data_IF_718315921999
#
_entry.id   IF_718315921999
#
_cell.length_a   1.000
_cell.length_b   1.000
_cell.length_c   1.000
_cell.angle_alpha   90.00
_cell.angle_beta   90.00
_cell.angle_gamma   90.00
#
_symmetry.space_group_name_H-M   'P 1'
#
loop_
_entity.id
_entity.type
_entity.pdbx_description
1 polymer ?
#
# COMPACT_ATOMS: atom_id res chain seq x y z
N UNK A 1 -17.27 -18.12 -35.33
CA UNK A 1 -16.20 -18.68 -34.23
C UNK A 1 -16.57 -18.62 -32.90
N UNK A 2 -17.00 -19.58 -32.24
CA UNK A 2 -17.31 -20.02 -31.28
C UNK A 2 -16.51 -18.89 -30.06
N UNK A 3 -17.13 -18.30 -28.97
CA UNK A 3 -17.04 -17.54 -27.79
C UNK A 3 -16.32 -18.64 -26.91
N UNK A 4 -14.98 -19.42 -27.25
CA UNK A 4 -14.03 -20.12 -26.33
C UNK A 4 -13.09 -19.30 -26.17
N UNK A 5 -12.79 -19.08 -24.75
CA UNK A 5 -11.62 -19.37 -24.15
C UNK A 5 -10.64 -18.47 -24.69
N UNK A 6 -10.87 -16.84 -24.61
CA UNK A 6 -9.74 -15.76 -24.19
C UNK A 6 -8.85 -15.63 -22.86
N UNK A 7 -8.34 -16.82 -22.40
CA UNK A 7 -7.72 -16.58 -21.29
C UNK A 7 -6.45 -16.02 -21.49
N UNK A 8 -6.29 -14.96 -20.68
CA UNK A 8 -5.04 -14.55 -20.16
C UNK A 8 -4.02 -15.09 -20.14
N UNK A 9 -2.98 -15.76 -21.00
CA UNK A 9 -1.85 -16.59 -20.89
C UNK A 9 -0.85 -15.75 -20.39
N UNK A 10 -0.57 -16.26 -18.86
CA UNK A 10 1.05 -15.79 -18.12
C UNK A 10 1.65 -17.07 -18.77
N UNK A 11 3.32 -16.26 -18.54
CA UNK A 11 4.49 -17.00 -18.38
C UNK A 11 4.99 -16.16 -16.79
N UNK A 12 5.95 -16.82 -16.55
CA UNK A 12 6.82 -16.39 -15.05
C UNK A 12 8.12 -16.45 -15.64
N UNK A 13 8.86 -15.35 -14.87
CA UNK A 13 10.31 -15.12 -15.45
C UNK A 13 11.39 -15.71 -13.69
N UNK A 14 11.85 -16.42 -13.54
CA UNK A 14 12.42 -16.85 -12.39
C UNK A 14 13.91 -17.46 -12.48
N UNK A 15 14.67 -17.33 -11.11
CA UNK A 15 15.68 -17.33 -11.15
C UNK A 15 16.35 -18.66 -10.53
N UNK A 16 15.20 -19.06 -9.51
CA UNK A 16 15.38 -20.04 -8.93
C UNK A 16 14.26 -20.56 -8.13
N UNK A 17 14.21 -22.08 -7.84
CA UNK A 17 12.95 -22.50 -7.84
C UNK A 17 12.26 -21.99 -6.58
N UNK A 18 13.11 -21.14 -5.92
CA UNK A 18 12.90 -20.31 -4.49
C UNK A 18 12.11 -19.23 -4.70
N UNK A 19 10.96 -18.54 -3.88
CA UNK A 19 10.53 -17.45 -4.02
C UNK A 19 10.43 -16.58 -2.74
N UNK A 20 10.97 -15.65 -2.46
CA UNK A 20 9.94 -15.14 -1.22
C UNK A 20 8.64 -15.03 -1.10
N UNK A 21 8.13 -15.81 0.09
CA UNK A 21 6.92 -16.06 0.55
C UNK A 21 5.78 -14.86 -0.09
N UNK A 22 5.87 -13.56 -0.53
CA UNK A 22 5.12 -12.84 -0.64
C UNK A 22 4.69 -13.00 -2.22
N UNK A 23 5.91 -13.06 -3.30
CA UNK A 23 5.77 -13.34 -4.68
C UNK A 23 5.45 -14.59 -4.73
N UNK A 24 5.04 -15.82 -3.42
CA UNK A 24 4.61 -17.54 -3.81
C UNK A 24 3.37 -16.98 -3.59
N UNK A 25 2.59 -16.32 -2.58
CA UNK A 25 1.80 -15.87 -2.00
C UNK A 25 0.59 -15.09 -3.57
N UNK A 26 1.37 -14.20 -4.06
CA UNK A 26 0.90 -13.27 -5.27
C UNK A 26 0.99 -14.61 -6.73
N UNK A 27 1.45 -15.55 -6.73
CA UNK A 27 1.67 -16.34 -7.44
C UNK A 27 0.15 -17.37 -7.44
N UNK A 28 0.24 -17.72 -6.07
CA UNK A 28 -0.78 -18.53 -5.52
C UNK A 28 -1.83 -17.68 -6.43
N UNK A 29 -2.31 -16.45 -5.93
CA UNK A 29 -3.60 -15.70 -6.02
C UNK A 29 -3.51 -15.48 -7.68
N UNK A 30 -2.69 -15.50 -8.25
CA UNK A 30 -2.84 -15.50 -9.44
C UNK A 30 -3.76 -16.65 -10.25
N UNK A 31 -2.78 -17.86 -10.16
CA UNK A 31 -3.80 -19.14 -10.29
C UNK A 31 -5.44 -19.17 -10.21
N UNK A 32 -5.84 -18.33 -9.48
CA UNK A 32 -7.44 -18.63 -8.78
C UNK A 32 -7.81 -17.46 -9.55
N UNK A 33 -7.37 -16.96 -10.49
CA UNK A 33 -8.15 -15.70 -11.13
C UNK A 33 -8.64 -16.60 -12.52
N UNK A 34 -10.15 -16.66 -12.29
CA UNK A 34 -10.95 -17.36 -13.74
C UNK A 34 -10.08 -17.35 -14.54
N UNK A 35 -10.14 -16.30 -15.49
CA UNK A 35 -9.56 -16.07 -16.80
C UNK A 35 -7.78 -15.78 -16.66
N UNK A 36 -7.08 -16.35 -16.02
CA UNK A 36 -5.98 -16.09 -15.94
C UNK A 36 -5.56 -18.09 -16.39
N UNK A 37 -4.07 -17.97 -17.56
CA UNK A 37 -3.98 -19.06 -17.09
C UNK A 37 -1.98 -19.29 -17.33
N UNK A 38 -1.38 -19.67 -16.19
CA UNK A 38 0.20 -20.00 -16.39
C UNK A 38 0.35 -20.87 -17.39
N UNK A 39 1.22 -20.42 -18.25
CA UNK A 39 1.23 -21.82 -19.64
C UNK A 39 2.82 -22.26 -19.46
N UNK A 40 3.70 -21.15 -19.31
CA UNK A 40 5.05 -21.41 -19.40
C UNK A 40 5.45 -20.64 -17.97
N UNK A 41 7.26 -21.18 -17.80
CA UNK A 41 7.94 -20.63 -16.39
C UNK A 41 9.17 -20.65 -17.48
N UNK A 42 9.66 -19.36 -17.68
CA UNK A 42 11.29 -19.26 -18.29
C UNK A 42 12.14 -19.16 -16.94
N UNK A 43 13.72 -20.43 -17.03
CA UNK A 43 14.14 -20.06 -15.74
C UNK A 43 15.47 -19.34 -16.29
N UNK A 44 16.09 -18.60 -15.58
CA UNK A 44 17.49 -17.58 -15.46
C UNK A 44 18.21 -18.84 -14.54
N UNK A 45 19.05 -19.37 -15.08
CA UNK A 45 19.71 -20.49 -14.26
C UNK A 45 21.46 -19.12 -14.37
N UNK A 46 21.62 -18.10 -14.85
CA UNK A 46 22.41 -17.54 -14.67
C UNK A 46 22.85 -17.23 -13.06
N UNK A 47 24.19 -17.72 -13.07
CA UNK A 47 24.75 -17.73 -11.64
C UNK A 47 25.43 -15.97 -11.26
N UNK A 48 24.17 -15.35 -10.49
CA UNK A 48 24.73 -13.99 -10.13
C UNK A 48 25.88 -14.17 -8.72
N UNK A 49 27.04 -14.42 -9.09
CA UNK A 49 27.77 -13.92 -7.39
C UNK A 49 27.49 -12.40 -6.83
N UNK A 50 26.99 -12.82 -5.67
CA UNK A 50 26.71 -11.88 -4.52
C UNK A 50 27.80 -11.04 -4.41
N UNK A 51 27.94 -9.72 -4.28
CA UNK A 51 29.16 -9.08 -3.96
C UNK A 51 28.99 -9.39 -2.52
N UNK A 52 30.15 -9.45 -1.51
CA UNK A 52 30.48 -9.70 0.25
C UNK A 52 29.55 -8.69 1.14
N UNK A 53 29.65 -7.33 0.33
CA UNK A 53 29.19 -6.27 1.03
C UNK A 53 27.84 -6.11 1.19
N UNK A 54 26.79 -7.10 0.03
CA UNK A 54 25.61 -7.11 0.29
C UNK A 54 25.47 -8.75 0.80
N UNK A 55 26.05 -9.66 1.45
CA UNK A 55 26.05 -10.57 1.84
C UNK A 55 26.10 -10.56 3.59
N UNK A 56 27.06 -9.27 3.52
CA UNK A 56 26.50 -9.17 4.80
C UNK A 56 25.74 -8.21 5.28
N UNK A 57 24.85 -7.09 4.37
CA UNK A 57 23.68 -6.67 4.37
C UNK A 57 23.07 -7.64 4.93
N UNK A 58 22.69 -8.50 3.94
CA UNK A 58 21.78 -9.37 4.09
C UNK A 58 21.60 -10.18 5.71
N UNK A 59 22.98 -10.87 6.09
CA UNK A 59 22.84 -11.30 7.70
C UNK A 59 22.52 -10.36 8.85
N UNK A 60 22.51 -9.10 8.18
CA UNK A 60 22.01 -7.60 9.07
C UNK A 60 20.91 -8.04 9.42
N UNK A 61 20.53 -7.32 8.07
CA UNK A 61 18.66 -7.63 8.12
C UNK A 61 17.90 -8.99 8.82
N UNK A 62 18.90 -10.04 8.56
CA UNK A 62 18.36 -11.26 9.30
C UNK A 62 18.46 -11.05 10.65
N UNK A 63 19.69 -10.91 11.42
CA UNK A 63 20.04 -10.76 12.85
C UNK A 63 18.25 -9.79 13.33
N UNK A 64 19.06 -8.48 12.50
CA UNK A 64 17.65 -7.23 13.20
C UNK A 64 15.99 -7.74 13.19
N UNK A 65 15.83 -8.63 11.87
CA UNK A 65 13.89 -9.22 11.84
C UNK A 65 14.46 -10.17 13.12
N UNK A 66 15.04 -11.13 13.56
CA UNK A 66 14.99 -11.92 14.37
C UNK A 66 15.15 -11.50 15.78
N UNK A 67 15.78 -10.33 16.25
CA UNK A 67 15.57 -9.53 17.27
C UNK A 67 14.38 -8.67 17.56
N UNK A 68 13.80 -8.37 15.98
CA UNK A 68 12.39 -7.82 16.35
C UNK A 68 11.39 -8.54 16.60
N UNK A 69 11.35 -9.79 15.76
CA UNK A 69 10.24 -10.97 16.30
C UNK A 69 10.85 -11.82 18.14
N UNK A 70 12.21 -11.38 18.55
CA UNK A 70 12.14 -12.07 19.65
C UNK A 70 11.26 -10.94 21.03
N UNK A 71 11.82 -9.38 20.55
CA UNK A 71 11.49 -8.55 21.47
C UNK A 71 10.02 -7.68 21.43
N UNK A 72 9.31 -7.42 19.84
CA UNK A 72 7.92 -7.42 19.84
C UNK A 72 7.05 -8.00 19.26
N UNK A 73 7.31 -9.33 18.81
CA UNK A 73 5.92 -10.39 18.22
C UNK A 73 6.03 -10.14 16.99
N UNK A 74 7.01 -9.86 16.14
CA UNK A 74 6.82 -9.11 15.18
C UNK A 74 7.43 -10.89 14.13
N UNK A 75 6.50 -11.89 13.58
CA UNK A 75 7.09 -12.16 12.45
C UNK A 75 7.63 -12.16 11.05
N UNK A 76 7.28 -10.84 10.60
CA UNK A 76 7.44 -10.56 9.02
C UNK A 76 8.20 -11.56 8.35
N UNK A 77 7.72 -12.39 7.40
CA UNK A 77 8.15 -13.49 6.73
C UNK A 77 7.77 -13.40 5.61
N UNK A 78 8.02 -11.95 4.65
CA UNK A 78 7.72 -11.77 3.09
C UNK A 78 8.98 -12.29 2.55
N UNK A 79 10.06 -11.97 2.99
CA UNK A 79 11.41 -12.32 2.51
C UNK A 79 11.43 -13.73 2.62
N UNK A 80 10.48 -14.58 3.46
CA UNK A 80 11.31 -16.02 4.11
C UNK A 80 11.16 -16.46 2.52
N UNK A 81 12.53 -17.05 2.06
CA UNK A 81 12.00 -17.94 0.90
C UNK A 81 11.37 -19.61 0.73
N UNK A 82 10.48 -19.61 -0.07
CA UNK A 82 9.79 -21.19 0.01
C UNK A 82 9.99 -21.42 -1.40
N UNK A 83 9.74 -22.99 -1.48
CA UNK A 83 10.00 -23.52 -2.77
C UNK A 83 8.47 -23.39 -3.34
N UNK A 84 8.51 -22.60 -4.68
CA UNK A 84 7.94 -22.60 -5.60
C UNK A 84 7.06 -23.84 -6.77
N UNK A 85 7.94 -24.87 -6.50
CA UNK A 85 7.78 -26.11 -7.62
C UNK A 85 6.50 -26.54 -7.15
N UNK A 86 5.85 -26.56 -6.13
CA UNK A 86 4.62 -27.12 -5.91
C UNK A 86 3.64 -25.97 -6.68
N UNK A 87 3.34 -25.28 -6.84
CA UNK A 87 2.16 -24.16 -7.52
C UNK A 87 3.10 -24.51 -9.38
N UNK A 88 3.99 -24.79 -9.77
CA UNK A 88 4.39 -25.22 -10.89
C UNK A 88 4.44 -26.74 -11.91
N UNK A 89 4.14 -27.17 -11.05
CA UNK A 89 4.59 -29.37 -11.37
C UNK A 89 3.68 -29.71 -12.50
N UNK A 90 3.05 -28.95 -13.45
CA UNK A 90 2.19 -28.91 -14.62
C UNK A 90 3.05 -27.89 -15.44
N UNK A 91 3.49 -27.57 -15.35
CA UNK A 91 3.80 -26.13 -16.62
C UNK A 91 5.41 -26.07 -16.90
N UNK A 92 5.08 -26.25 -18.11
CA UNK A 92 6.40 -26.59 -19.08
C UNK A 92 7.61 -25.13 -18.22
N UNK A 93 8.61 -25.67 -18.58
CA UNK A 93 9.50 -25.19 -17.94
C UNK A 93 10.57 -24.92 -19.25
N UNK A 94 11.25 -23.64 -19.67
CA UNK A 94 12.07 -23.21 -20.64
C UNK A 94 13.40 -22.65 -19.69
N UNK A 95 14.46 -23.31 -20.24
CA UNK A 95 16.03 -22.87 -19.71
C UNK A 95 16.28 -21.66 -20.61
N UNK A 96 16.72 -20.19 -20.09
CA UNK A 96 16.96 -19.33 -21.61
C UNK A 96 18.49 -19.50 -21.09
N UNK A 97 19.33 -20.54 -20.72
CA UNK A 97 20.27 -20.96 -21.11
C UNK A 97 20.49 -21.59 -22.52
N UNK A 98 19.67 -22.11 -22.91
CA UNK A 98 19.56 -22.89 -24.26
C UNK A 98 19.58 -22.07 -25.61
N UNK A 99 19.91 -22.42 -26.78
CA UNK A 99 20.45 -21.61 -27.76
C UNK A 99 19.24 -20.57 -28.09
N UNK A 100 19.19 -19.40 -28.51
CA UNK A 100 18.21 -18.28 -28.78
C UNK A 100 17.03 -18.73 -29.85
N UNK A 101 17.52 -19.52 -30.57
CA UNK A 101 16.70 -20.04 -31.56
C UNK A 101 15.43 -21.23 -31.09
N UNK A 102 15.94 -21.90 -30.43
CA UNK A 102 14.73 -22.91 -29.90
C UNK A 102 14.26 -22.20 -28.83
N UNK A 103 15.09 -21.50 -28.06
CA UNK A 103 14.06 -20.57 -26.86
C UNK A 103 12.78 -19.44 -27.41
N UNK A 104 13.36 -19.24 -28.47
CA UNK A 104 12.31 -18.38 -29.28
C UNK A 104 11.30 -19.51 -29.88
N UNK A 105 11.42 -20.57 -30.73
CA UNK A 105 10.38 -21.39 -30.64
C UNK A 105 9.68 -21.71 -30.00
N UNK A 106 10.00 -21.98 -28.84
CA UNK A 106 9.03 -22.51 -27.59
C UNK A 106 8.49 -21.50 -27.09
N UNK A 107 9.16 -20.41 -26.83
CA UNK A 107 8.17 -19.14 -26.08
C UNK A 107 6.90 -18.72 -27.28
N UNK A 108 6.97 -18.69 -28.07
CA UNK A 108 6.36 -18.53 -29.09
C UNK A 108 4.90 -19.71 -29.34
N UNK A 109 5.36 -20.64 -29.11
CA UNK A 109 4.81 -22.28 -29.41
C UNK A 109 3.87 -22.06 -27.66
N UNK A 110 4.28 -21.10 -26.39
CA UNK A 110 3.63 -21.08 -25.26
C UNK A 110 2.35 -20.45 -25.90
N UNK A 111 2.24 -18.97 -26.83
CA UNK A 111 1.16 -18.05 -26.87
C UNK A 111 1.07 -17.39 -25.43
N UNK A 112 2.11 -17.26 -25.25
CA UNK A 112 1.89 -16.36 -23.84
C UNK A 112 1.83 -15.04 -24.32
N UNK A 113 1.14 -14.14 -23.46
CA UNK A 113 0.29 -12.63 -23.86
C UNK A 113 0.85 -11.67 -22.98
N UNK A 114 1.60 -12.55 -21.59
CA UNK A 114 2.02 -12.15 -20.50
C UNK A 114 3.46 -12.28 -19.54
N UNK A 115 4.51 -12.13 -19.71
CA UNK A 115 5.63 -12.51 -18.88
C UNK A 115 5.58 -11.48 -17.61
N UNK A 116 5.82 -12.65 -16.29
CA UNK A 116 5.73 -11.22 -14.82
C UNK A 116 7.03 -11.60 -14.71
N UNK A 117 8.45 -10.93 -14.32
CA UNK A 117 9.81 -11.13 -13.75
C UNK A 117 9.08 -11.24 -12.31
N UNK A 118 10.18 -12.28 -11.79
CA UNK A 118 10.10 -12.58 -10.49
C UNK A 118 11.70 -12.78 -10.13
N UNK A 119 12.59 -12.62 -10.57
CA UNK A 119 14.19 -12.70 -10.30
C UNK A 119 14.31 -11.56 -9.08
N UNK A 120 14.70 -12.80 -8.30
CA UNK A 120 15.19 -11.51 -6.87
C UNK A 120 16.27 -11.06 -7.09
N UNK A 121 17.45 -10.68 -8.07
CA UNK A 121 18.71 -10.44 -7.97
C UNK A 121 19.30 -9.68 -9.38
N UNK A 122 18.26 -9.31 -10.43
CA UNK A 122 18.73 -8.61 -11.62
C UNK A 122 18.69 -7.04 -11.33
N UNK A 123 19.30 -6.29 -11.43
CA UNK A 123 19.91 -4.82 -11.34
C UNK A 123 19.15 -4.29 -12.56
N UNK A 124 19.68 -4.84 -13.05
CA UNK A 124 18.68 -4.26 -14.85
C UNK A 124 18.15 -5.76 -15.51
N UNK A 125 16.90 -5.64 -15.96
CA UNK A 125 16.26 -6.38 -16.40
C UNK A 125 17.08 -6.62 -17.53
N UNK A 126 17.75 -7.65 -18.43
CA UNK A 126 17.86 -7.98 -19.94
C UNK A 126 17.25 -9.35 -19.82
N UNK A 127 16.39 -9.06 -20.75
CA UNK A 127 15.90 -9.87 -21.28
C UNK A 127 15.90 -10.37 -23.06
N UNK A 128 15.70 -11.71 -23.42
CA UNK A 128 16.17 -12.02 -24.81
C UNK A 128 14.97 -11.68 -25.59
N UNK A 129 15.39 -11.06 -26.54
CA UNK A 129 14.35 -9.90 -27.58
C UNK A 129 13.27 -10.49 -28.08
N UNK A 130 12.97 -12.35 -27.62
CA UNK A 130 12.01 -12.68 -27.97
C UNK A 130 11.08 -12.39 -27.11
N UNK A 131 11.00 -12.36 -25.85
CA UNK A 131 9.84 -11.82 -25.13
C UNK A 131 8.90 -10.13 -25.38
N UNK A 132 10.06 -9.94 -26.28
CA UNK A 132 8.87 -8.80 -27.12
C UNK A 132 9.11 -8.91 -28.68
N UNK A 133 8.67 -10.32 -29.12
CA UNK A 133 8.62 -11.10 -30.55
C UNK A 133 7.41 -10.04 -30.90
N UNK A 134 6.15 -10.56 -30.12
CA UNK A 134 4.74 -9.60 -30.82
C UNK A 134 4.90 -7.99 -30.41
N UNK A 135 4.11 -7.53 -30.75
CA UNK A 135 3.48 -6.12 -30.05
C UNK A 135 2.39 -6.34 -29.54
N UNK A 136 1.90 -7.46 -28.87
CA UNK A 136 1.08 -7.79 -27.62
C UNK A 136 1.67 -8.01 -26.37
N UNK A 137 3.15 -8.40 -25.91
CA UNK A 137 3.80 -9.46 -25.39
C UNK A 137 4.57 -7.55 -24.75
N UNK A 138 4.24 -7.68 -23.35
CA UNK A 138 4.26 -7.05 -22.12
C UNK A 138 5.43 -7.98 -21.56
N UNK A 139 6.34 -7.16 -20.47
CA UNK A 139 7.25 -8.05 -19.19
C UNK A 139 6.36 -7.19 -17.99
N UNK A 140 5.87 -7.89 -17.15
CA UNK A 140 5.64 -6.79 -15.81
C UNK A 140 6.67 -7.05 -14.93
N UNK A 141 6.74 -6.34 -14.39
CA UNK A 141 7.84 -6.36 -12.90
C UNK A 141 8.06 -5.48 -11.57
N UNK A 142 8.14 -6.09 -10.96
CA UNK A 142 7.95 -5.36 -9.47
C UNK A 142 9.06 -4.22 -9.55
N UNK A 143 8.86 -2.95 -8.86
CA UNK A 143 10.25 -2.26 -8.44
C UNK A 143 9.93 -1.86 -6.54
N UNK A 144 11.31 -1.28 -6.25
CA UNK A 144 11.07 -1.64 -4.49
C UNK A 144 11.87 -0.26 -4.41
N UNK A 145 11.95 0.48 -5.36
CA UNK A 145 12.82 2.36 -4.63
C UNK A 145 12.34 3.40 -5.77
N UNK A 146 13.00 4.52 -5.63
CA UNK A 146 12.54 5.42 -6.66
C UNK A 146 13.63 5.50 -7.32
N UNK A 147 14.30 4.86 -8.00
CA UNK A 147 15.23 4.06 -8.91
C UNK A 147 14.38 2.83 -9.70
N UNK A 148 13.57 2.63 -9.44
CA UNK A 148 13.14 1.73 -10.41
C UNK A 148 13.41 0.34 -10.50
N UNK A 149 13.87 0.19 -9.62
CA UNK A 149 14.99 -0.89 -9.39
C UNK A 149 14.20 -2.47 -8.84
N UNK A 150 14.27 -3.47 -9.93
CA UNK A 150 13.62 -5.07 -9.02
C UNK A 150 14.47 -5.61 -8.20
N UNK A 151 15.83 -5.41 -7.72
CA UNK A 151 16.52 -5.91 -6.58
C UNK A 151 16.21 -6.04 -5.19
N UNK A 152 15.16 -6.91 -4.89
CA UNK A 152 14.84 -7.23 -3.39
C UNK A 152 15.26 -6.61 -2.20
N UNK A 153 16.87 -6.99 -2.18
CA UNK A 153 17.81 -6.41 -1.32
C UNK A 153 18.05 -5.12 -1.18
N UNK A 154 17.52 -4.63 -2.22
CA UNK A 154 17.69 -2.99 -2.32
C UNK A 154 16.04 -2.22 -1.91
N UNK A 155 15.37 -2.79 -1.44
CA UNK A 155 13.69 -2.75 -1.53
C UNK A 155 14.57 -1.99 -0.38
N UNK A 156 13.13 -0.56 -0.16
CA UNK A 156 13.68 0.74 0.78
C UNK A 156 15.09 0.88 0.98
N UNK A 157 16.63 0.41 0.86
CA UNK A 157 17.69 0.83 1.11
C UNK A 157 17.91 2.26 0.76
N UNK A 158 17.45 3.05 -0.24
CA UNK A 158 17.90 4.16 -0.98
C UNK A 158 17.09 5.16 -0.16
N UNK A 159 15.83 5.11 -0.07
CA UNK A 159 15.00 6.18 0.38
C UNK A 159 15.76 6.40 2.46
N UNK A 160 15.65 4.94 2.61
CA UNK A 160 16.36 5.25 4.28
C UNK A 160 17.56 5.70 4.24
N UNK A 161 18.55 5.48 3.27
CA UNK A 161 19.70 6.60 3.40
C UNK A 161 19.39 7.72 2.79
N UNK A 162 18.56 8.17 2.17
CA UNK A 162 18.20 9.36 2.01
C UNK A 162 17.90 9.76 3.43
N UNK A 163 16.91 8.95 3.94
CA UNK A 163 16.12 9.54 5.59
C UNK A 163 14.44 9.76 5.29
N UNK A 164 14.46 9.52 3.72
CA UNK A 164 12.95 9.66 3.53
C UNK A 164 12.57 9.30 4.02
N UNK A 165 10.57 9.35 4.39
CA UNK A 165 9.60 9.24 5.65
C UNK A 165 8.95 7.83 4.52
N UNK A 166 9.17 7.47 2.82
CA UNK A 166 8.00 7.05 2.47
C UNK A 166 9.00 6.12 1.74
N UNK A 167 8.73 4.76 1.52
CA UNK A 167 9.30 3.91 1.16
C UNK A 167 8.18 3.77 -0.46
N UNK A 168 8.88 3.64 -1.88
CA UNK A 168 8.19 3.95 -3.20
C UNK A 168 7.65 2.08 -3.45
N UNK A 169 7.00 1.45 -4.12
CA UNK A 169 7.01 0.62 -4.71
C UNK A 169 5.89 0.32 -5.59
N UNK A 170 6.06 -0.45 -6.37
CA UNK A 170 5.00 -0.59 -7.55
C UNK A 170 5.31 -1.98 -8.62
N UNK A 171 4.38 -1.50 -9.90
CA UNK A 171 4.49 -2.32 -10.98
C UNK A 171 4.95 -2.06 -12.53
N UNK A 172 5.78 -2.36 -12.82
CA UNK A 172 6.11 -1.39 -14.21
C UNK A 172 5.70 -2.39 -15.22
N UNK A 173 5.38 -1.73 -16.93
CA UNK A 173 5.29 -3.13 -17.55
C UNK A 173 6.49 -2.52 -18.90
N UNK A 174 7.87 -3.57 -19.24
CA UNK A 174 8.30 -3.09 -20.41
C UNK A 174 7.88 -3.56 -21.75
N UNK A 175 8.50 -2.88 -22.70
CA UNK A 175 8.01 -3.22 -24.61
C UNK A 175 8.93 -2.77 -25.30
N UNK A 176 8.84 -3.40 -26.27
CA UNK A 176 9.96 -2.79 -27.36
C UNK A 176 9.49 -1.69 -27.98
N UNK A 177 10.33 -1.00 -28.28
CA UNK A 177 9.79 0.75 -28.98
C UNK A 177 10.55 1.49 -28.27
N UNK A 178 10.14 3.23 -28.89
CA UNK A 178 10.16 4.24 -27.81
C UNK A 178 9.05 4.12 -26.59
N UNK A 179 9.65 4.62 -25.44
CA UNK A 179 8.23 4.71 -24.11
C UNK A 179 8.32 3.15 -23.53
N UNK A 180 9.66 2.59 -23.45
CA UNK A 180 10.04 1.01 -23.53
C UNK A 180 9.32 0.82 -22.00
N UNK A 181 8.78 1.87 -21.13
CA UNK A 181 8.57 1.53 -19.53
C UNK A 181 7.18 2.16 -19.46
N UNK A 182 6.35 1.63 -19.12
CA UNK A 182 5.27 2.27 -18.43
C UNK A 182 4.69 1.63 -17.01
N UNK A 183 5.00 2.68 -15.88
CA UNK A 183 4.25 3.12 -14.89
C UNK A 183 2.74 2.35 -14.43
N UNK A 184 2.59 1.37 -14.29
CA UNK A 184 0.88 0.37 -13.97
C UNK A 184 0.38 0.63 -12.75
N UNK A 185 1.30 1.02 -11.80
CA UNK A 185 0.76 0.63 -10.55
C UNK A 185 2.01 1.21 -9.70
N UNK A 186 1.70 2.40 -8.70
CA UNK A 186 2.47 3.03 -8.02
C UNK A 186 1.62 3.19 -6.56
N UNK A 187 2.91 2.78 -5.21
CA UNK A 187 2.11 3.10 -4.03
C UNK A 187 3.46 3.69 -3.33
N UNK A 188 3.22 4.34 -2.11
CA UNK A 188 4.05 5.35 -1.26
C UNK A 188 3.60 4.60 0.34
N UNK A 189 4.35 4.20 0.65
CA UNK A 189 4.09 3.75 2.32
C UNK A 189 4.49 4.47 3.24
N UNK A 190 4.46 5.53 4.49
CA UNK A 190 5.14 5.64 5.46
C UNK A 190 5.57 5.16 6.19
N UNK A 191 7.06 5.42 6.57
CA UNK A 191 7.99 5.07 7.56
C UNK A 191 7.42 4.32 9.08
N UNK A 192 7.72 3.58 9.50
CA UNK A 192 7.18 3.00 11.00
C UNK A 192 8.64 2.64 11.31
N UNK A 193 8.87 2.60 12.93
CA UNK A 193 10.13 2.41 13.47
C UNK A 193 11.74 1.84 13.11
N UNK A 194 10.64 0.57 12.72
CA UNK A 194 12.01 -0.37 12.20
C UNK A 194 12.43 -0.74 10.75
N UNK A 195 13.22 -0.65 10.05
CA UNK A 195 13.72 -0.76 8.69
C UNK A 195 13.06 -1.86 8.26
N UNK A 196 13.24 -3.21 8.53
CA UNK A 196 12.64 -4.54 8.16
C UNK A 196 10.98 -4.75 8.43
N UNK A 197 10.60 -4.34 9.03
CA UNK A 197 9.07 -4.29 9.05
C UNK A 197 8.43 -3.45 8.23
N UNK A 198 9.04 -2.27 8.00
CA UNK A 198 9.05 -1.27 6.82
C UNK A 198 8.95 -2.10 5.45
N UNK A 199 9.81 -2.84 5.34
CA UNK A 199 9.88 -3.28 3.87
C UNK A 199 8.85 -4.82 3.70
N UNK A 200 9.12 -5.92 5.10
CA UNK A 200 7.80 -6.54 5.01
C UNK A 200 6.85 -6.28 4.66
N UNK A 201 5.97 -5.02 5.33
CA UNK A 201 4.74 -4.41 5.35
C UNK A 201 4.81 -3.85 3.62
N UNK A 202 5.53 -3.27 3.14
CA UNK A 202 5.42 -2.90 2.10
C UNK A 202 5.50 -3.69 0.28
N UNK A 203 5.99 -5.03 1.03
CA UNK A 203 6.04 -6.30 0.10
C UNK A 203 4.76 -7.11 0.37
N UNK A 204 4.28 -7.16 1.24
CA UNK A 204 3.05 -8.23 1.78
C UNK A 204 1.89 -7.01 1.24
N UNK A 205 1.85 -5.82 0.89
CA UNK A 205 0.70 -4.99 0.24
C UNK A 205 1.45 -4.61 -1.34
N UNK A 206 2.15 -4.95 -1.78
CA UNK A 206 3.05 -5.92 -3.21
C UNK A 206 2.11 -7.40 -4.03
N UNK A 207 1.48 -7.96 -2.53
CA UNK A 207 0.78 -9.12 -3.16
C UNK A 207 -0.11 -9.01 -4.31
N UNK A 208 -0.78 -7.68 -3.76
CA UNK A 208 -2.28 -7.70 -4.67
C UNK A 208 -1.98 -7.26 -6.28
N UNK A 209 -1.19 -6.40 -6.23
CA UNK A 209 -0.85 -5.06 -7.30
C UNK A 209 -0.74 -5.70 -8.60
N UNK A 210 -0.46 -7.12 -9.06
CA UNK A 210 -0.24 -7.90 -9.97
C UNK A 210 -2.27 -8.58 -10.65
N UNK A 211 -2.38 -9.51 -9.17
CA UNK A 211 -3.49 -10.33 -8.91
C UNK A 211 -4.61 -9.16 -9.74
N UNK A 212 -4.28 -8.18 -9.07
CA UNK A 212 -5.76 -6.67 -8.91
C UNK A 212 -5.75 -5.98 -10.51
N UNK A 213 -4.77 -6.04 -10.69
CA UNK A 213 -4.24 -5.22 -12.73
C UNK A 213 -4.87 -6.47 -13.32
N UNK A 214 -4.94 -8.30 -13.01
CA UNK A 214 -5.26 -9.33 -14.06
C UNK A 214 -6.79 -8.98 -13.82
N UNK A 215 -7.43 -8.99 -12.71
CA UNK A 215 -8.60 -8.90 -12.03
C UNK A 215 -9.47 -7.83 -13.03
N UNK A 216 -9.28 -6.65 -13.08
CA UNK A 216 -9.67 -5.52 -13.43
C UNK A 216 -9.59 -5.61 -15.23
N UNK A 217 -9.21 -6.50 -15.55
CA UNK A 217 -8.59 -6.44 -16.92
C UNK A 217 -8.67 -7.87 -17.64
N UNK A 218 -9.67 -7.99 -17.82
CA UNK A 218 -10.28 -9.57 -18.03
C UNK A 218 -9.85 -9.94 -19.82
N UNK A 219 -9.34 -8.97 -20.37
CA UNK A 219 -8.61 -9.35 -21.87
C UNK A 219 -7.28 -8.52 -22.21
N UNK A 220 -6.74 -9.53 -23.44
CA UNK A 220 -5.78 -9.10 -23.37
C UNK A 220 -5.36 -7.25 -24.35
N UNK A 221 -6.75 -6.93 -25.13
CA UNK A 221 -7.28 -6.02 -25.60
C UNK A 221 -6.88 -4.92 -24.35
N UNK A 222 -7.48 -5.34 -23.05
CA UNK A 222 -7.72 -4.36 -22.11
C UNK A 222 -6.38 -3.96 -21.39
N UNK A 223 -5.35 -5.45 -21.19
CA UNK A 223 -3.96 -5.16 -20.63
C UNK A 223 -3.15 -4.35 -21.33
N UNK A 224 -3.00 -4.40 -22.53
CA UNK A 224 -3.09 -3.23 -23.61
C UNK A 224 -3.17 -1.67 -23.42
N UNK A 225 -4.72 -1.76 -23.65
CA UNK A 225 -4.85 -0.28 -22.98
C UNK A 225 -4.64 0.65 -21.73
N UNK A 226 -4.44 -0.47 -20.44
CA UNK A 226 -3.40 -0.15 -19.67
C UNK A 226 -2.43 0.86 -19.64
N UNK A 227 -1.46 1.14 -20.86
CA UNK A 227 -0.17 1.92 -21.12
C UNK A 227 -0.43 2.71 -22.11
N UNK A 228 -1.82 2.51 -22.77
CA UNK A 228 -2.49 4.14 -23.52
C UNK A 228 -3.00 5.30 -22.97
N UNK A 229 -3.20 4.90 -21.12
CA UNK A 229 -3.79 5.64 -19.93
C UNK A 229 -2.90 6.16 -19.32
N UNK A 230 -1.67 5.39 -18.93
CA UNK A 230 -0.88 5.67 -17.82
C UNK A 230 0.33 6.55 -18.45
N UNK A 231 0.86 6.97 -16.99
CA UNK A 231 2.26 8.06 -17.97
C UNK A 231 3.59 7.25 -17.83
N UNK A 232 4.33 7.43 -18.97
CA UNK A 232 5.55 7.01 -18.90
C UNK A 232 6.36 7.20 -17.80
N UNK A 233 7.54 6.29 -16.92
CA UNK A 233 7.94 6.20 -16.07
C UNK A 233 8.53 7.16 -15.63
N UNK A 234 9.42 7.77 -16.61
CA UNK A 234 10.00 8.65 -16.66
C UNK A 234 9.25 9.96 -16.25
N UNK A 235 8.03 10.46 -16.84
CA UNK A 235 7.40 11.59 -16.70
C UNK A 235 6.92 11.38 -14.93
N UNK A 236 6.40 10.16 -14.90
CA UNK A 236 6.02 9.53 -13.34
C UNK A 236 6.67 10.16 -12.35
N UNK A 237 8.33 10.05 -12.67
CA UNK A 237 9.37 10.08 -11.51
C UNK A 237 9.29 11.59 -11.17
N UNK A 238 9.63 12.17 -12.43
CA UNK A 238 9.67 13.87 -12.14
C UNK A 238 7.93 14.51 -11.29
N UNK A 239 7.13 13.77 -11.97
CA UNK A 239 5.74 14.18 -11.28
C UNK A 239 5.51 13.91 -9.78
N UNK A 240 6.63 12.64 -9.54
CA UNK A 240 6.20 12.25 -7.79
C UNK A 240 7.64 12.72 -7.21
N UNK A 241 8.65 13.51 -7.74
CA UNK A 241 9.37 13.98 -7.15
C UNK A 241 8.75 15.87 -7.16
N UNK A 242 7.81 16.44 -7.55
CA UNK A 242 7.29 17.57 -7.20
C UNK A 242 6.33 17.83 -6.14
N UNK A 243 5.91 17.29 -5.61
CA UNK A 243 5.44 17.01 -4.26
C UNK A 243 6.54 17.18 -3.11
N UNK A 244 7.39 17.62 -3.12
CA UNK A 244 8.69 18.04 -1.79
C UNK A 244 8.70 20.02 -2.09
N UNK A 245 7.90 20.34 -2.99
CA UNK A 245 7.70 21.93 -3.02
C UNK A 245 7.03 22.98 -2.74
N UNK A 246 6.72 22.31 -1.32
CA UNK A 246 6.57 22.98 -0.44
C UNK A 246 6.80 23.13 0.67
N UNK A 247 8.38 23.35 0.32
CA UNK A 247 9.39 24.18 1.78
C UNK A 247 10.30 24.80 0.80
N UNK A 248 11.06 26.32 0.71
CA UNK A 248 11.82 26.62 0.44
C UNK A 248 12.28 27.01 -0.69
N UNK A 249 12.08 28.18 -0.97
CA UNK A 249 12.97 29.77 -2.08
C UNK A 249 13.85 29.11 -2.56
N UNK A 250 14.01 29.37 -3.81
CA UNK A 250 15.30 29.46 -4.51
C UNK A 250 15.66 28.72 -5.65
N UNK A 251 15.40 28.47 -6.81
CA UNK A 251 16.61 28.70 -7.88
C UNK A 251 17.83 27.87 -8.05
N UNK A 252 17.27 26.63 -8.84
CA UNK A 252 18.26 26.01 -9.74
C UNK A 252 17.65 25.18 -10.65
N UNK A 253 17.45 25.36 -12.20
CA UNK A 253 16.36 24.14 -12.44
C UNK A 253 17.58 22.92 -12.81
N UNK A 254 17.03 21.61 -12.38
CA UNK A 254 17.24 20.62 -12.60
C UNK A 254 17.52 20.23 -14.13
N UNK A 255 18.75 20.02 -14.76
CA UNK A 255 19.02 19.17 -15.79
C UNK A 255 19.29 17.93 -15.77
N UNK A 256 18.40 17.52 -17.18
CA UNK A 256 17.81 16.35 -17.47
C UNK A 256 19.55 15.78 -17.54
N UNK A 257 18.90 14.52 -16.93
CA UNK A 257 20.23 13.09 -17.07
C UNK A 257 19.77 12.12 -17.85
N UNK A 258 19.40 12.26 -19.15
CA UNK A 258 19.45 11.11 -19.96
C UNK A 258 20.22 10.47 -20.37
N UNK A 259 20.19 9.20 -19.54
CA UNK A 259 21.84 8.77 -19.59
C UNK A 259 21.39 7.14 -19.14
N UNK A 260 21.32 6.00 -20.11
CA UNK A 260 21.29 4.58 -19.87
C UNK A 260 22.84 4.55 -18.90
N UNK A 261 23.04 5.16 -17.76
CA UNK A 261 24.52 5.20 -16.84
C UNK A 261 24.12 3.82 -16.39
N UNK A 262 25.20 3.16 -16.56
CA UNK A 262 25.73 1.84 -15.80
C UNK A 262 26.27 2.38 -14.61
N UNK A 263 25.48 2.77 -13.57
CA UNK A 263 25.78 2.68 -11.67
C UNK A 263 26.94 2.15 -11.99
N UNK A 264 28.38 2.96 -11.50
CA UNK A 264 29.67 2.66 -11.59
C UNK A 264 29.39 1.69 -10.02
N UNK A 265 30.21 0.20 -9.97
CA UNK A 265 30.25 -0.67 -8.72
C UNK A 265 30.73 -0.08 -8.05
N UNK A 266 31.19 1.08 -7.61
CA UNK A 266 32.04 1.91 -6.45
C UNK A 266 30.79 2.62 -5.78
N UNK A 267 29.57 3.18 -6.57
CA UNK A 267 28.51 4.28 -5.95
C UNK A 267 27.50 2.87 -5.43
N UNK A 268 27.50 1.65 -5.84
CA UNK A 268 26.91 0.82 -5.57
C UNK A 268 26.99 -0.21 -3.57
N UNK A 269 28.42 -0.09 -3.44
CA UNK A 269 29.21 -0.61 -2.31
C UNK A 269 28.72 0.32 -1.48
N UNK A 270 28.93 1.66 -1.42
CA UNK A 270 28.83 2.90 -1.24
C UNK A 270 27.66 2.61 -0.33
N UNK A 271 26.37 2.78 -1.05
CA UNK A 271 24.95 2.51 -0.74
C UNK A 271 24.92 1.40 -0.06
N UNK A 272 25.33 0.00 0.31
CA UNK A 272 24.81 -0.84 1.62
C UNK A 272 25.86 -0.49 2.98
N UNK A 273 26.64 0.16 2.63
CA UNK A 273 28.02 0.89 3.79
C UNK A 273 27.27 1.33 4.16
N UNK A 274 26.56 2.61 3.67
CA UNK A 274 25.99 3.89 4.30
C UNK A 274 24.89 3.34 4.72
N UNK A 275 23.76 2.35 4.77
CA UNK A 275 23.02 1.67 5.02
C UNK A 275 23.06 0.78 6.35
N UNK A 276 24.40 0.04 6.22
CA UNK A 276 24.72 -0.93 7.53
C UNK A 276 24.92 0.70 8.46
N UNK A 277 25.91 1.65 8.67
CA UNK A 277 26.19 2.68 9.36
C UNK A 277 24.87 3.09 10.16
N UNK A 278 23.84 3.29 9.26
CA UNK A 278 22.16 3.62 9.08
C UNK A 278 21.64 3.39 10.23
N UNK A 279 21.52 1.95 9.77
CA UNK A 279 21.22 1.02 11.13
C UNK A 279 21.69 0.48 12.08
N UNK A 280 22.91 0.92 12.21
CA UNK A 280 23.86 0.40 13.56
C UNK A 280 23.35 2.06 14.33
N UNK A 281 22.72 3.55 13.54
CA UNK A 281 22.63 4.10 14.68
C UNK A 281 21.51 4.65 14.71
N UNK A 282 20.46 4.99 13.74
CA UNK A 282 19.06 5.07 13.83
C UNK A 282 18.40 3.99 14.16
N UNK A 283 18.22 2.52 13.61
CA UNK A 283 18.00 1.30 14.45
C UNK A 283 18.03 1.47 15.99
N UNK A 284 19.12 1.46 16.62
CA UNK A 284 19.59 1.71 18.37
C UNK A 284 18.51 2.48 18.92
N UNK A 285 18.44 4.09 17.76
CA UNK A 285 18.03 4.99 18.59
C UNK A 285 16.17 4.90 18.77
N UNK A 286 15.75 4.37 17.78
CA UNK A 286 14.43 3.84 17.43
C UNK A 286 14.06 2.48 18.21
N UNK A 287 15.00 1.87 18.34
CA UNK A 287 14.46 0.65 18.84
C UNK A 287 14.79 1.20 20.48
N UNK A 288 15.83 2.30 21.25
CA UNK A 288 15.37 2.66 22.20
C UNK A 288 14.57 3.22 22.50
N UNK A 289 13.80 4.30 21.75
CA UNK A 289 12.50 5.09 22.00
C UNK A 289 11.37 4.28 22.04
N UNK A 290 11.48 3.18 21.29
CA UNK A 290 10.07 2.16 21.59
C UNK A 290 10.07 0.91 23.07
N UNK A 291 11.37 0.98 23.15
CA UNK A 291 11.76 -0.01 24.56
C UNK A 291 11.13 1.09 25.65
N UNK A 292 11.54 2.40 25.66
CA UNK A 292 11.51 4.04 26.35
C UNK A 292 9.76 3.71 26.33
N UNK A 293 9.05 3.76 25.61
CA UNK A 293 7.83 3.90 25.36
C UNK A 293 7.12 2.70 25.82
N UNK A 294 7.21 1.65 25.43
CA UNK A 294 6.98 0.36 26.33
C UNK A 294 7.32 0.33 27.70
N UNK A 295 7.86 0.97 28.04
CA UNK A 295 8.09 1.37 29.62
C UNK A 295 7.30 2.10 30.44
N UNK A 296 6.64 2.95 29.49
CA UNK A 296 5.70 4.63 29.95
C UNK A 296 6.64 5.29 30.22
N UNK A 297 8.20 5.66 30.03
CA UNK A 297 8.78 6.30 30.09
C UNK A 297 9.21 6.85 28.63
N UNK A 298 8.39 7.64 27.80
CA UNK A 298 8.83 8.42 26.76
C UNK A 298 7.88 8.34 25.78
N UNK A 299 6.82 9.42 25.82
CA UNK A 299 6.45 9.99 24.77
C UNK A 299 5.23 11.12 24.87
N UNK A 300 5.36 12.22 24.53
CA UNK A 300 4.29 12.67 23.93
C UNK A 300 3.24 11.65 23.70
N UNK A 301 2.17 11.46 24.16
CA UNK A 301 1.32 10.38 22.76
C UNK A 301 0.95 11.81 21.50
N UNK A 302 1.00 11.28 20.10
CA UNK A 302 -0.02 12.43 19.33
C UNK A 302 -1.33 12.41 19.95
N UNK A 303 -1.56 13.15 19.91
CA UNK A 303 -3.41 13.16 20.56
C UNK A 303 -3.91 13.96 19.37
N UNK A 304 -4.89 12.80 18.88
CA UNK A 304 -5.50 13.40 18.03
C UNK A 304 -6.71 14.17 18.74
N UNK A 305 -7.02 15.26 17.53
CA UNK A 305 -8.24 16.79 17.96
C UNK A 305 -8.75 16.62 17.03
N UNK A 306 -10.18 17.59 17.26
CA UNK A 306 -11.04 18.03 16.14
C UNK A 306 -10.66 19.27 15.89
N UNK A 307 -10.70 19.93 14.58
CA UNK A 307 -10.45 21.36 14.36
C UNK A 307 -11.98 21.37 13.42
N UNK A 308 -11.97 22.66 14.11
CA UNK A 308 -13.57 23.23 13.44
C UNK A 308 -13.76 24.57 13.11
N UNK A 309 -13.93 24.84 11.76
CA UNK A 309 -14.22 25.67 10.68
C UNK A 309 -14.89 25.94 9.92
N UNK A 310 -15.14 27.58 9.43
CA UNK A 310 -15.79 27.54 8.11
C UNK A 310 -15.64 27.22 6.74
N UNK A 311 -16.37 26.60 6.18
CA UNK A 311 -16.14 26.13 4.59
C UNK A 311 -15.49 27.40 3.73
N UNK A 312 -15.77 28.78 3.58
CA UNK A 312 -15.23 30.15 3.45
C UNK A 312 -13.65 30.44 3.27
N UNK A 313 -13.53 30.04 5.19
CA UNK A 313 -11.69 30.14 5.09
C UNK A 313 -11.05 29.35 4.18
N UNK A 314 -11.19 28.20 3.69
CA UNK A 314 -10.73 26.80 3.09
C UNK A 314 -10.50 27.78 1.71
N UNK A 315 -11.76 28.26 1.28
CA UNK A 315 -11.80 28.75 -0.37
C UNK A 315 -10.92 29.69 -0.91
N UNK A 316 -10.10 30.78 0.27
CA UNK A 316 -9.89 32.28 -0.16
C UNK A 316 -8.58 32.20 0.74
N UNK A 317 -7.63 31.35 1.20
CA UNK A 317 -6.13 31.51 1.95
C UNK A 317 -5.48 30.11 1.45
N UNK A 318 -3.73 30.09 1.43
CA UNK A 318 -3.45 29.19 1.45
C UNK A 318 -3.64 28.28 2.21
N UNK A 319 -3.92 27.21 2.36
CA UNK A 319 -4.46 26.26 3.45
C UNK A 319 -4.46 26.09 4.75
N UNK A 320 -2.85 25.79 4.85
CA UNK A 320 -1.88 26.19 6.05
C UNK A 320 -2.49 27.14 7.09
N UNK A 321 -2.82 28.48 6.22
CA UNK A 321 -3.09 29.55 7.06
C UNK A 321 -4.34 29.75 7.48
N UNK A 322 -5.23 28.61 6.58
CA UNK A 322 -6.93 28.86 7.00
C UNK A 322 -7.12 27.51 8.69
N UNK A 323 -6.21 26.87 7.64
CA UNK A 323 -6.19 25.65 8.84
C UNK A 323 -5.92 26.37 10.73
N UNK A 324 -4.67 27.12 10.42
CA UNK A 324 -4.32 27.80 11.68
C UNK A 324 -5.48 28.86 12.25
N UNK A 325 -6.76 29.05 11.62
CA UNK A 325 -7.94 29.88 12.18
C UNK A 325 -8.65 28.84 12.74
N UNK A 326 -8.87 27.57 12.01
CA UNK A 326 -9.66 27.12 12.96
C UNK A 326 -9.70 26.49 14.32
N UNK A 327 -11.17 26.64 15.02
CA UNK A 327 -11.40 26.17 16.15
C UNK A 327 -10.51 24.92 16.66
N UNK A 328 -9.80 24.48 17.40
CA UNK A 328 -8.95 23.76 18.24
C UNK A 328 -9.89 22.75 19.22
N UNK A 329 -10.95 21.56 19.42
CA UNK A 329 -11.55 21.07 19.95
C UNK A 329 -10.52 19.45 20.95
N UNK A 330 -9.98 19.53 22.01
CA UNK A 330 -8.83 18.98 22.69
C UNK A 330 -9.53 17.98 23.57
N UNK A 331 -9.69 16.57 23.17
CA UNK A 331 -10.02 15.75 24.44
C UNK A 331 -9.33 15.97 25.76
N UNK A 332 -9.63 15.09 26.63
CA UNK A 332 -9.30 14.65 28.04
C UNK A 332 -7.75 13.81 27.57
N UNK A 333 -6.41 14.41 28.42
CA UNK A 333 -5.08 13.87 27.84
C UNK A 333 -4.99 12.35 27.84
N UNK A 334 -6.35 11.52 28.58
CA UNK A 334 -6.47 10.08 28.29
C UNK A 334 -7.25 9.39 27.11
N UNK A 335 -7.27 10.10 26.21
CA UNK A 335 -7.79 9.78 24.87
C UNK A 335 -7.54 10.82 23.65
N UNK A 336 -8.16 9.97 22.45
CA UNK A 336 -7.83 11.01 21.23
C UNK A 336 -9.33 10.65 20.34
N UNK A 337 -9.49 11.91 19.72
CA UNK A 337 -10.96 12.34 18.93
C UNK A 337 -10.39 12.00 17.67
N UNK A 338 -10.81 10.97 16.47
CA UNK A 338 -10.49 10.94 15.17
C UNK A 338 -11.94 10.72 14.41
N UNK A 339 -11.79 10.91 12.76
CA UNK A 339 -12.83 10.59 12.07
C UNK A 339 -13.88 11.43 12.27
N UNK A 340 -14.44 12.57 11.89
CA UNK A 340 -15.28 13.51 12.15
C UNK A 340 -16.22 13.68 11.19
N UNK A 341 -17.63 12.67 11.19
CA UNK A 341 -18.50 13.12 10.70
C UNK A 341 -19.57 14.11 10.71
N UNK A 342 -20.02 15.33 10.13
CA UNK A 342 -21.11 16.36 10.36
C UNK A 342 -22.16 15.98 9.83
N UNK A 343 -23.32 15.90 11.08
CA UNK A 343 -24.70 15.63 10.09
C UNK A 343 -25.54 16.43 10.75
N UNK A 344 -25.99 17.23 9.94
CA UNK A 344 -26.82 17.98 10.22
C UNK A 344 -28.90 17.11 10.71
N UNK A 345 -29.19 17.60 11.64
CA UNK A 345 -30.78 17.02 12.01
C UNK A 345 -31.12 17.48 13.22
N UNK A 346 -32.65 18.01 12.19
CA UNK A 346 -33.68 18.94 13.09
C UNK A 346 -32.78 20.14 13.49
N UNK A 347 -32.74 20.51 12.51
CA UNK A 347 -31.84 22.23 12.13
C UNK A 347 -30.55 22.48 13.24
N UNK A 348 -30.13 21.47 13.89
CA UNK A 348 -28.67 21.20 14.47
C UNK A 348 -27.77 20.53 13.77
N UNK A 349 -26.72 21.02 14.32
CA UNK A 349 -24.86 20.40 13.73
C UNK A 349 -24.97 18.84 14.94
N UNK A 350 -24.52 17.92 14.21
CA UNK A 350 -23.60 16.80 15.24
C UNK A 350 -22.78 16.63 14.51
N UNK A 351 -21.34 16.42 15.44
CA UNK A 351 -20.25 15.34 15.17
C UNK A 351 -20.45 14.45 15.52
N UNK A 352 -20.63 13.43 14.81
CA UNK A 352 -20.00 11.73 14.98
C UNK A 352 -18.70 11.64 14.71
N UNK A 353 -17.72 11.17 15.90
CA UNK A 353 -16.33 10.44 15.70
C UNK A 353 -16.07 9.24 16.64
N UNK A 354 -14.64 9.20 16.32
CA UNK A 354 -13.97 8.03 17.12
C UNK A 354 -13.67 8.67 18.29
N UNK A 355 -13.59 7.38 19.44
CA UNK A 355 -13.15 8.02 20.78
C UNK A 355 -12.60 7.07 21.15
N UNK A 356 -11.50 6.67 21.41
CA UNK A 356 -10.42 5.86 21.58
C UNK A 356 -9.44 6.45 23.44
N UNK A 357 -9.89 5.44 24.39
CA UNK A 357 -9.57 5.74 25.62
C UNK A 357 -7.79 4.97 25.62
N UNK A 358 -6.85 5.44 25.99
CA UNK A 358 -5.61 5.08 25.40
C UNK A 358 -5.27 3.47 26.66
N UNK A 359 -6.05 3.68 28.09
CA UNK A 359 -6.21 2.62 28.72
C UNK A 359 -7.00 1.46 28.68
N UNK A 360 -8.05 1.42 27.38
CA UNK A 360 -9.05 0.48 26.74
C UNK A 360 -8.62 0.10 25.74
N UNK A 361 -7.66 1.08 24.75
CA UNK A 361 -7.13 0.42 23.55
C UNK A 361 -7.97 -0.11 22.42
N UNK A 362 -9.21 0.42 22.69
CA UNK A 362 -10.74 0.77 21.57
C UNK A 362 -11.15 1.39 21.30
N UNK A 363 -11.44 1.29 20.36
CA UNK A 363 -12.18 2.60 19.84
C UNK A 363 -14.13 2.50 20.06
N UNK A 364 -14.42 3.71 20.32
CA UNK A 364 -15.79 3.97 19.80
C UNK A 364 -16.72 4.73 19.90
N UNK A 365 -17.52 4.56 18.87
CA UNK A 365 -18.38 5.80 18.24
C UNK A 365 -19.09 7.19 19.24
N UNK A 366 -18.91 7.89 19.36
CA UNK A 366 -19.78 9.18 19.98
C UNK A 366 -19.91 9.94 19.38
N UNK A 367 -20.86 10.81 19.23
CA UNK A 367 -21.13 12.05 19.19
C UNK A 367 -21.45 13.45 20.23
N UNK A 368 -21.15 14.27 19.88
CA UNK A 368 -21.51 15.77 19.92
C UNK A 368 -22.07 16.38 19.08
N UNK A 369 -22.97 17.38 19.83
CA UNK A 369 -23.64 18.49 19.60
C UNK A 369 -22.94 19.99 19.42
N UNK A 370 -22.71 20.70 17.91
CA UNK A 370 -22.00 21.87 17.66
C UNK A 370 -22.36 22.80 18.79
N UNK A 371 -23.46 22.65 19.06
CA UNK A 371 -24.21 23.67 20.14
C UNK A 371 -23.55 23.58 21.44
N UNK A 372 -23.12 22.65 22.08
CA UNK A 372 -22.94 21.25 23.08
C UNK A 372 -20.95 22.09 22.87
N UNK A 373 -20.29 22.17 22.10
CA UNK A 373 -19.11 22.49 21.70
C UNK A 373 -18.85 24.12 22.22
N UNK A 374 -20.04 24.98 22.18
CA UNK A 374 -19.20 26.05 22.96
C UNK A 374 -18.13 25.84 24.29
N UNK A 375 -17.01 26.42 24.07
CA UNK A 375 -16.26 26.81 23.07
C UNK A 375 -15.66 27.79 24.52
N UNK A 376 -14.48 27.26 24.79
CA UNK A 376 -13.45 28.20 25.41
C UNK A 376 -13.50 29.27 26.73
N UNK A 377 -14.18 28.37 27.64
CA UNK A 377 -14.36 28.84 28.92
C UNK A 377 -14.03 27.71 30.26
N UNK A 378 -12.80 27.83 30.87
CA UNK A 378 -12.43 26.64 32.01
C UNK A 378 -13.39 27.17 32.31
N UNK A 379 -14.32 27.96 33.04
CA UNK A 379 -15.05 27.74 33.79
C UNK A 379 -16.64 27.47 33.16
N UNK A 380 -17.17 26.84 32.39
CA UNK A 380 -18.10 25.95 31.77
C UNK A 380 -17.49 24.41 31.94
N UNK A 381 -18.06 23.46 32.45
CA UNK A 381 -17.85 22.39 32.34
C UNK A 381 -17.96 21.38 31.87
N UNK A 382 -16.85 20.59 31.26
CA UNK A 382 -17.03 19.71 30.06
C UNK A 382 -18.15 19.05 29.78
N UNK A 383 -18.57 18.89 28.58
CA UNK A 383 -19.72 17.71 28.40
C UNK A 383 -19.11 16.77 27.48
N UNK A 384 -19.35 15.61 28.21
CA UNK A 384 -18.70 14.55 27.65
C UNK A 384 -19.21 13.94 26.37
N UNK A 385 -19.00 13.76 25.07
CA UNK A 385 -19.90 13.02 24.39
C UNK A 385 -20.82 12.00 24.53
N UNK A 386 -21.27 12.26 23.86
CA UNK A 386 -22.52 11.12 23.79
C UNK A 386 -21.97 9.52 23.07
N UNK A 387 -22.40 8.49 23.87
CA UNK A 387 -22.11 7.14 23.51
C UNK A 387 -23.11 6.93 22.11
N UNK A 388 -22.89 6.16 20.96
CA UNK A 388 -23.57 6.10 19.78
C UNK A 388 -23.35 4.67 19.64
N UNK A 389 -22.23 4.06 19.40
CA UNK A 389 -22.10 2.57 19.10
C UNK A 389 -20.94 2.10 20.08
N UNK A 390 -20.70 1.46 21.07
CA UNK A 390 -20.10 0.74 21.71
C UNK A 390 -20.46 -1.34 21.26
N UNK A 391 -18.77 -1.60 21.13
CA UNK A 391 -18.98 -3.20 20.74
C UNK A 391 -17.72 -4.03 21.63
N UNK A 392 -17.52 -5.24 21.59
CA UNK A 392 -16.40 -5.71 21.96
C UNK A 392 -15.49 -5.85 21.15
N UNK A 393 -15.53 -5.35 20.17
CA UNK A 393 -13.97 -4.75 19.12
C UNK A 393 -13.81 -3.02 18.78
N UNK A 394 -13.27 -3.05 18.67
CA UNK A 394 -12.90 -1.74 18.04
C UNK A 394 -13.71 -1.03 16.46
N UNK A 395 -13.59 -0.12 17.02
CA UNK A 395 -14.72 0.96 15.96
C UNK A 395 -14.45 2.31 15.56
N UNK A 396 -14.41 2.22 14.32
CA UNK A 396 -14.05 3.87 13.85
C UNK A 396 -14.39 4.19 12.84
N UNK A 397 -14.45 5.44 11.90
CA UNK A 397 -15.14 6.11 11.18
C UNK A 397 -16.43 6.12 10.58
N UNK A 398 -17.27 6.73 11.63
CA UNK A 398 -18.70 6.24 11.73
C UNK A 398 -18.86 7.20 10.16
N UNK A 399 -19.23 6.77 9.17
CA UNK A 399 -19.95 7.00 8.01
C UNK A 399 -21.32 7.23 8.15
N UNK A 400 -22.06 8.29 8.68
CA UNK A 400 -23.45 8.76 8.48
C UNK A 400 -24.32 9.08 7.13
N UNK A 401 -25.17 8.64 6.76
CA UNK A 401 -26.03 9.06 5.91
C UNK A 401 -27.31 8.90 5.76
N UNK A 402 -28.21 9.61 4.75
CA UNK A 402 -29.35 10.06 5.04
C UNK A 402 -29.80 8.58 4.39
N UNK A 403 -30.98 7.82 4.25
CA UNK A 403 -31.63 7.04 2.65
C UNK A 403 -32.86 6.60 3.24
N UNK A 404 -33.90 7.20 2.21
CA UNK A 404 -35.49 7.01 2.52
C UNK A 404 -36.23 7.46 3.95
N UNK A 405 -35.51 8.63 3.91
CA UNK A 405 -36.13 9.64 5.52
C UNK A 405 -35.75 8.79 6.53
N UNK A 406 -34.55 7.84 6.66
CA UNK A 406 -34.09 7.25 8.09
C UNK A 406 -32.52 7.89 7.52
N UNK A 407 -32.13 7.80 8.67
CA UNK A 407 -30.02 7.88 8.98
C UNK A 407 -29.63 6.44 9.40
N UNK A 408 -29.05 6.06 8.77
CA UNK A 408 -27.78 5.08 8.53
C UNK A 408 -26.29 4.82 9.12
N UNK A 409 -25.91 4.02 9.25
CA UNK A 409 -24.57 4.42 9.79
C UNK A 409 -23.62 3.27 8.97
N UNK A 410 -22.53 3.48 8.89
CA UNK A 410 -21.70 2.05 8.51
C UNK A 410 -20.32 2.77 9.15
N UNK A 411 -20.12 1.97 10.25
CA UNK A 411 -18.81 2.40 11.07
C UNK A 411 -17.20 1.25 10.64
N UNK A 412 -16.17 1.72 10.52
CA UNK A 412 -15.33 0.46 10.25
C UNK A 412 -15.49 -0.27 11.42
N UNK A 413 -15.23 -1.72 11.11
CA UNK A 413 -15.52 -2.54 11.92
C UNK A 413 -14.36 -3.74 11.16
N UNK A 414 -12.87 -3.32 10.95
CA UNK A 414 -12.07 -4.37 10.51
C UNK A 414 -11.69 -5.55 11.34
N UNK A 415 -11.50 -4.70 12.52
CA UNK A 415 -11.14 -6.11 13.47
C UNK A 415 -12.03 -7.20 13.68
N UNK A 416 -13.32 -6.83 13.66
CA UNK A 416 -14.74 -7.93 13.33
C UNK A 416 -14.78 -8.36 12.32
N UNK A 417 -13.95 -8.26 11.68
CA UNK A 417 -14.06 -8.99 9.85
C UNK A 417 -15.46 -9.07 9.56
N UNK A 418 -16.26 -8.03 9.68
CA UNK A 418 -17.49 -7.15 8.77
C UNK A 418 -17.55 -5.87 7.66
N UNK A 419 -18.13 -5.84 7.59
CA UNK A 419 -18.84 -4.47 6.90
C UNK A 419 -20.46 -4.52 7.52
N UNK A 420 -20.70 -3.26 8.48
CA UNK A 420 -22.32 -3.78 9.14
C UNK A 420 -22.94 -2.90 8.53
N UNK A 421 -24.08 -2.05 8.24
CA UNK A 421 -24.83 -1.42 8.60
C UNK A 421 -26.37 -1.35 9.88
N UNK A 422 -25.78 0.29 10.00
CA UNK A 422 -27.01 0.14 11.43
C UNK A 422 -27.89 1.50 10.97
N UNK A 423 -29.27 1.31 11.31
CA UNK A 423 -30.18 2.30 11.13
C UNK A 423 -30.53 2.62 12.55
N UNK A 424 -30.31 4.60 12.66
CA UNK A 424 -31.14 5.48 13.82
C UNK A 424 -32.73 5.22 13.79
N UNK A 425 -32.57 4.46 15.02
CA UNK A 425 -33.81 3.98 15.36
C UNK A 425 -34.45 5.62 16.26
N UNK A 426 -33.65 6.14 17.28
CA UNK A 426 -33.40 7.29 18.10
C UNK A 426 -32.51 8.31 17.85
N UNK A 427 -32.20 9.57 17.12
CA UNK A 427 -31.16 10.10 16.91
C UNK A 427 -30.85 10.96 18.37
N UNK A 428 -29.83 11.20 18.69
CA UNK A 428 -28.07 10.70 18.17
C UNK A 428 -27.93 9.18 18.72
N UNK A 429 -28.38 8.40 19.52
CA UNK A 429 -27.43 7.41 20.37
C UNK A 429 -28.30 6.09 20.39
N UNK A 430 -29.34 5.54 19.67
CA UNK A 430 -30.02 4.32 19.51
C UNK A 430 -30.05 3.86 17.70
N UNK A 431 -29.07 2.95 18.25
CA UNK A 431 -28.82 2.63 16.41
C UNK A 431 -28.37 1.11 16.92
N UNK A 432 -29.42 0.30 15.53
CA UNK A 432 -29.92 -1.02 15.22
C UNK A 432 -29.26 -1.07 14.35
N UNK A 433 -28.45 -2.79 14.08
CA UNK A 433 -28.00 -3.34 13.15
C UNK A 433 -29.14 -3.49 12.08
N UNK A 434 -28.78 -3.71 11.34
CA UNK A 434 -29.50 -4.18 9.91
C UNK A 434 -29.47 -5.19 8.70
N UNK A 435 -27.77 -5.20 8.70
CA UNK A 435 -27.79 -5.94 7.65
C UNK A 435 -25.62 -6.14 7.74
N UNK A 436 -25.28 -7.55 7.42
CA UNK A 436 -24.29 -7.05 7.18
C UNK A 436 -24.00 -7.22 5.56
N UNK A 437 -23.12 -6.30 4.95
CA UNK A 437 -22.79 -6.04 3.84
C UNK A 437 -22.15 -7.18 2.60
N UNK A 438 -20.90 -7.09 3.70
CA UNK A 438 -19.36 -8.20 3.61
C UNK A 438 -19.21 -8.84 5.27
N UNK A 439 -18.81 -9.98 4.55
CA UNK A 439 -17.95 -10.84 6.05
C UNK A 439 -16.86 -11.63 5.58
N UNK A 440 -16.24 -12.14 6.58
CA UNK A 440 -15.02 -12.23 6.31
C UNK A 440 -13.98 -11.25 5.79
N UNK A 441 -14.02 -9.99 5.90
CA UNK A 441 -13.23 -8.64 5.51
C UNK A 441 -12.70 -8.25 6.26
N UNK A 442 -11.44 -7.82 6.49
CA UNK A 442 -10.84 -6.63 7.04
C UNK A 442 -10.99 -5.11 6.04
N UNK A 443 -12.33 -4.47 6.11
CA UNK A 443 -12.76 -3.31 5.47
C UNK A 443 -12.45 -2.08 6.38
N UNK A 444 -11.94 -0.89 5.55
CA UNK A 444 -11.25 0.32 6.60
C UNK A 444 -12.08 1.34 5.37
N UNK A 445 -12.41 2.51 6.51
CA UNK A 445 -13.09 3.83 6.14
C UNK A 445 -14.11 3.46 4.88
N UNK A 446 -15.01 2.33 4.65
CA UNK A 446 -16.31 2.38 4.08
C UNK A 446 -16.70 3.86 3.78
N UNK A 447 -16.93 4.44 2.65
CA UNK A 447 -17.08 5.54 2.15
C UNK A 447 -18.65 5.29 0.85
N UNK A 448 -19.61 5.26 0.84
CA UNK A 448 -21.05 5.39 0.20
C UNK A 448 -21.07 6.66 -0.67
N UNK A 449 -21.51 6.39 -2.12
CA UNK A 449 -21.65 7.76 -2.94
C UNK A 449 -23.00 6.99 -3.37
N UNK A 450 -23.93 7.90 -3.63
CA UNK A 450 -24.98 7.82 -4.30
C UNK A 450 -24.85 8.35 -5.69
N UNK A 451 -24.51 8.19 -7.54
CA UNK A 451 -24.50 9.31 -8.34
C UNK A 451 -25.46 10.10 -8.76
N UNK A 452 -25.88 10.65 -9.54
CA UNK A 452 -26.55 11.32 -10.48
C UNK A 452 -27.86 10.33 -10.72
N UNK A 453 -27.65 9.14 -11.67
CA UNK A 453 -28.31 8.26 -11.80
C UNK A 453 -29.37 7.04 -10.38
N UNK A 454 -28.69 7.98 -9.30
CA UNK A 454 -29.35 6.86 -8.37
C UNK A 454 -28.57 5.42 -7.88
N UNK A 455 -27.41 5.16 -8.52
CA UNK A 455 -26.48 3.95 -8.40
C UNK A 455 -25.41 4.50 -6.90
N UNK A 456 -25.61 3.23 -6.01
CA UNK A 456 -24.47 3.40 -4.67
C UNK A 456 -23.24 3.10 -5.93
N UNK A 457 -22.10 3.75 -4.79
CA UNK A 457 -20.88 3.25 -5.47
C UNK A 457 -20.61 2.89 -3.45
N UNK A 458 -19.31 2.28 -3.58
CA UNK A 458 -19.06 1.88 -2.23
C UNK A 458 -17.17 2.03 -2.38
N UNK A 459 -17.01 2.99 -1.48
CA UNK A 459 -15.51 3.29 -1.65
C UNK A 459 -14.69 2.76 -0.23
N UNK A 460 -13.65 1.69 -0.37
CA UNK A 460 -13.76 0.82 0.88
C UNK A 460 -11.89 0.43 0.38
N UNK A 461 -11.18 0.27 1.73
CA UNK A 461 -10.27 -0.04 2.12
C UNK A 461 -9.84 -1.16 2.52
N UNK A 462 -9.50 -2.22 1.35
CA UNK A 462 -8.81 -3.72 2.41
C UNK A 462 -7.73 -4.43 2.38
N UNK A 463 -7.76 -4.78 3.47
CA UNK A 463 -6.52 -5.34 3.86
C UNK A 463 -6.61 -7.25 3.71
N UNK A 464 -5.98 -7.62 2.47
CA UNK A 464 -5.99 -9.04 2.43
C UNK A 464 -4.94 -9.82 3.19
N UNK A 465 -3.88 -9.26 3.94
CA UNK A 465 -3.11 -10.10 4.34
C UNK A 465 -2.29 -9.56 5.84
N UNK A 466 -2.72 -9.84 7.04
CA UNK A 466 -2.48 -9.29 8.18
C UNK A 466 -1.33 -8.34 8.54
N UNK A 467 0.05 -8.57 7.93
CA UNK A 467 1.52 -7.69 7.76
C UNK A 467 1.02 -6.75 6.77
N UNK A 468 0.38 -6.41 5.95
CA UNK A 468 0.08 -5.31 4.79
C UNK A 468 -0.39 -4.41 5.59
N UNK A 469 -0.36 -3.08 5.06
CA UNK A 469 -0.71 -1.81 5.47
C UNK A 469 -2.18 -1.63 5.18
N UNK A 470 -3.08 -1.15 5.91
CA UNK A 470 -4.57 -1.07 5.96
C UNK A 470 -5.07 0.28 4.90
N UNK A 471 -4.10 0.85 4.09
CA UNK A 471 -4.50 2.02 3.92
C UNK A 471 -4.21 2.33 2.48
N UNK A 472 -4.28 1.21 1.63
CA UNK A 472 -3.67 0.94 0.21
C UNK A 472 -4.55 1.03 -0.65
N UNK A 473 -5.19 -0.54 -0.99
CA UNK A 473 -6.03 -0.55 -2.31
C UNK A 473 -7.67 0.32 -1.65
N UNK A 474 -7.79 0.68 -2.56
CA UNK A 474 -9.36 1.25 -2.67
C UNK A 474 -9.96 0.53 -3.43
N UNK A 475 -10.76 -0.30 -2.76
CA UNK A 475 -12.13 -0.75 -3.60
C UNK A 475 -13.26 -0.04 -4.01
N UNK A 476 -13.64 -0.45 -4.98
CA UNK A 476 -14.91 0.65 -5.77
C UNK A 476 -16.12 -0.48 -5.95
#
# INVERSE_FOLDING_TARGET
>A
MSEKDSRIKLALLIDQAVLPCWQYQMVERLQLIGHVELVLVLRDNAVQKQPFIKRIFSRVLSLTSLLEKYLFGWEGNARKNIDISPLLNNIPVLDMTMNHVMGRRHFEQSEADLLIDLRGGAQQPDYPDYCYASSTQQVWRHFYDETGSAELLRAGVVEFCAGNSMLNSGVLSESKGADSICLLWSSSGVDRPFFTQNVDQMLWKMVDFVPFLLRENSTVEALLSLRRNRVNYHNALTALKFSDMCQTSHQTSPSYCSAKQRVSVSRFEHLYFTALLKLSWRGLFQFGVKVLSRLGLGRAEEQWILLLGQKKALATADSLQAISSFKKIIPPPDRFWADPFLVSWSGQDYVFFEELIYSAGKGTLVCMSLHDINGFDESKPFIPPLSVLEKPYHLSYPFVFQYQNALYMIPESAENKTLDIYRCEQFPHQWTWVKTLMSDVEAYDATLYEDEQGEWWMFVCMRHHEYASTNELLYL
#
